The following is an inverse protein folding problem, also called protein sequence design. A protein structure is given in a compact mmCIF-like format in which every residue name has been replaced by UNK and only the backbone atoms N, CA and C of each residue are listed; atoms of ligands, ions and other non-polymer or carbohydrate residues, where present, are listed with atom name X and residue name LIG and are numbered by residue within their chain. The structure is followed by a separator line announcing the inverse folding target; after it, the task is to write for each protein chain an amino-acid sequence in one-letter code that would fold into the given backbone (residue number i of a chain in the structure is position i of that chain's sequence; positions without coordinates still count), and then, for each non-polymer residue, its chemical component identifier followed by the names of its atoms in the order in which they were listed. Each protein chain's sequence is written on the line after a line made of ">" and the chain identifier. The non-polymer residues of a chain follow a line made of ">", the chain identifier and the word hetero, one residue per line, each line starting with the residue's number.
data_IF_486244090595
#
_entry.id   IF_486244090595
#
_cell.length_a   1.000
_cell.length_b   1.000
_cell.length_c   1.000
_cell.angle_alpha   90.00
_cell.angle_beta   90.00
_cell.angle_gamma   90.00
#
_symmetry.space_group_name_H-M   'P 1'
#
loop_
_entity.id
_entity.type
_entity.pdbx_description
1 polymer ?
#
# COMPACT_ATOMS: atom_id res chain seq x y z
N UNK A 1 5.96 -2.76 16.20
CA UNK A 1 6.36 -1.29 14.85
C UNK A 1 7.15 -2.19 13.81
N UNK A 2 7.79 -3.16 14.29
CA UNK A 2 8.32 -3.83 12.63
C UNK A 2 7.29 -4.61 11.94
N UNK A 3 6.21 -5.11 12.76
CA UNK A 3 4.88 -6.18 12.41
C UNK A 3 4.15 -4.94 11.63
N UNK A 4 4.04 -3.67 11.92
CA UNK A 4 3.71 -2.85 11.38
C UNK A 4 4.06 -2.36 9.90
N UNK A 5 5.10 -2.26 9.59
CA UNK A 5 5.70 -2.08 8.29
C UNK A 5 6.13 -3.49 7.66
N UNK A 6 5.73 -4.86 8.24
CA UNK A 6 6.13 -5.75 7.57
C UNK A 6 4.24 -5.65 6.93
N UNK A 7 3.56 -5.00 7.93
CA UNK A 7 1.96 -5.07 7.57
C UNK A 7 1.95 -4.52 6.38
N UNK A 8 2.59 -3.74 6.23
CA UNK A 8 2.27 -2.18 5.39
C UNK A 8 2.56 -3.08 3.94
N UNK A 9 4.18 -3.81 3.70
CA UNK A 9 4.87 -4.11 2.80
C UNK A 9 3.83 -5.34 2.32
N UNK A 10 3.21 -6.26 3.32
CA UNK A 10 2.14 -7.39 2.84
C UNK A 10 1.10 -6.76 2.04
N UNK A 11 0.47 -5.91 2.42
CA UNK A 11 -0.62 -5.05 1.99
C UNK A 11 -0.31 -4.01 0.75
N UNK A 12 1.18 -3.88 0.26
CA UNK A 12 1.25 -3.75 -0.80
C UNK A 12 1.28 -4.73 -1.91
N UNK A 13 2.07 -5.60 -1.22
CA UNK A 13 1.73 -6.98 -1.97
C UNK A 13 0.84 -7.43 -2.53
N UNK A 14 -0.40 -7.52 -1.86
CA UNK A 14 -1.41 -7.70 -1.99
C UNK A 14 -2.17 -6.77 -2.67
N UNK A 15 -2.02 -6.08 -3.08
CA UNK A 15 -2.82 -4.65 -3.87
C UNK A 15 -2.68 -5.14 -5.26
N UNK A 16 -0.70 -5.20 -5.19
CA UNK A 16 -0.26 -5.11 -6.93
C UNK A 16 0.27 -6.39 -7.63
N UNK A 17 0.18 -7.41 -6.78
CA UNK A 17 0.61 -8.95 -7.35
C UNK A 17 2.03 -8.80 -7.17
N UNK A 18 2.52 -8.17 -6.57
CA UNK A 18 3.91 -7.87 -6.83
C UNK A 18 4.61 -7.94 -5.85
N UNK A 19 6.04 -8.82 -5.68
CA UNK A 19 6.81 -9.21 -4.43
C UNK A 19 7.76 -7.72 -3.86
N UNK A 20 7.94 -7.76 -2.65
CA UNK A 20 8.48 -6.38 -1.89
C UNK A 20 9.77 -6.19 -2.80
N UNK A 21 10.70 -7.07 -3.21
CA UNK A 21 11.94 -7.17 -3.82
C UNK A 21 11.26 -7.32 -5.79
N UNK A 22 10.23 -6.83 -6.42
CA UNK A 22 10.17 -7.55 -7.64
C UNK A 22 11.20 -6.89 -8.69
N UNK A 23 11.53 -8.08 -9.45
CA UNK A 23 12.44 -7.31 -10.93
C UNK A 23 12.00 -6.06 -11.51
N UNK A 24 10.78 -6.09 -11.71
CA UNK A 24 10.42 -4.51 -12.34
C UNK A 24 10.30 -3.17 -11.50
N UNK A 25 11.15 -4.25 -10.09
CA UNK A 25 11.30 -2.30 -9.87
C UNK A 25 12.85 -2.17 -10.09
N UNK A 26 14.29 -2.83 -10.78
CA UNK A 26 15.36 -2.59 -11.18
C UNK A 26 15.54 -1.72 -12.14
N UNK A 27 14.59 -1.20 -12.71
CA UNK A 27 15.43 -0.12 -13.50
C UNK A 27 14.81 1.16 -13.01
N UNK A 28 14.62 1.23 -11.91
CA UNK A 28 14.18 2.47 -10.97
C UNK A 28 15.78 2.71 -10.43
N UNK A 29 16.59 1.68 -10.37
CA UNK A 29 17.84 1.81 -9.69
C UNK A 29 18.14 0.90 -8.74
N UNK A 30 19.16 0.53 -8.12
CA UNK A 30 19.99 -0.61 -7.58
C UNK A 30 18.95 -0.24 -5.43
N UNK A 31 18.64 -1.35 -4.98
CA UNK A 31 17.73 -1.53 -4.11
C UNK A 31 15.96 -0.43 -3.97
N UNK A 32 15.96 -0.43 -4.98
CA UNK A 32 14.17 0.22 -5.50
C UNK A 32 13.30 -1.65 -4.79
N UNK A 33 12.46 -1.12 -3.67
CA UNK A 33 11.82 -1.78 -3.19
C UNK A 33 10.00 -1.62 -3.61
N UNK A 34 8.77 -2.37 -3.23
CA UNK A 34 7.90 -1.80 -3.50
C UNK A 34 7.16 -0.74 -2.77
N UNK A 35 7.86 -0.17 -1.55
CA UNK A 35 7.61 0.67 -1.19
C UNK A 35 7.88 1.77 -1.86
N UNK A 36 9.24 1.86 -2.10
CA UNK A 36 9.52 3.24 -2.82
C UNK A 36 8.98 3.44 -4.10
N UNK A 37 8.48 2.34 -4.73
CA UNK A 37 7.95 2.19 -6.19
C UNK A 37 6.21 2.73 -6.19
N UNK A 38 5.33 2.00 -4.89
CA UNK A 38 4.44 2.64 -4.33
C UNK A 38 4.57 4.42 -3.93
N UNK A 39 5.10 4.49 -3.49
CA UNK A 39 5.64 6.01 -3.18
C UNK A 39 5.74 7.11 -4.22
N UNK A 40 6.43 6.55 -5.12
CA UNK A 40 6.95 7.15 -6.13
C UNK A 40 5.83 7.62 -6.99
N UNK A 41 4.69 6.36 -7.08
CA UNK A 41 3.64 6.18 -8.21
C UNK A 41 2.34 7.21 -7.58
N UNK A 42 2.30 7.10 -6.29
CA UNK A 42 1.38 8.06 -5.68
C UNK A 42 1.82 9.46 -5.83
N UNK A 43 3.22 9.90 -5.38
CA UNK A 43 3.78 11.38 -5.84
C UNK A 43 3.49 12.22 -6.80
N UNK A 44 3.23 10.60 -7.98
CA UNK A 44 3.12 11.44 -9.23
C UNK A 44 1.46 11.27 -9.74
N UNK A 45 1.22 11.12 -9.39
CA UNK A 45 -0.63 10.89 -9.35
C UNK A 45 -0.85 10.09 -10.11
N UNK A 46 -0.27 8.88 -10.29
CA UNK A 46 -0.19 7.54 -10.79
C UNK A 46 -0.54 6.65 -10.02
N UNK A 47 -1.45 6.78 -9.01
CA UNK A 47 -1.81 5.58 -7.88
C UNK A 47 -2.26 4.36 -8.66
N UNK A 48 -3.18 4.86 -9.98
CA UNK A 48 -4.02 3.20 -10.06
C UNK A 48 -2.13 2.10 -10.89
N UNK A 49 -1.10 2.45 -11.11
CA UNK A 49 -0.16 1.85 -11.70
C UNK A 49 0.21 0.58 -10.71
N UNK A 50 -0.38 1.20 -9.02
CA UNK A 50 -0.02 0.15 -7.76
C UNK A 50 -0.70 -0.87 -8.22
N UNK A 51 -2.06 -0.96 -8.18
CA UNK A 51 -3.47 -1.78 -8.18
C UNK A 51 -3.30 -2.72 -9.91
N UNK A 52 -3.58 -4.32 -9.29
CA UNK A 52 -3.87 -4.55 -10.11
C UNK A 52 -4.77 -4.36 -10.87
N UNK A 53 -5.12 -4.71 -12.49
CA UNK A 53 -6.15 -3.89 -13.52
C UNK A 53 -7.78 -4.75 -12.68
N UNK A 54 -7.54 -5.75 -12.09
CA UNK A 54 -8.51 -6.71 -11.23
C UNK A 54 -9.13 -6.05 -10.12
N UNK A 55 -8.41 -5.44 -9.31
CA UNK A 55 -8.91 -5.10 -8.51
C UNK A 55 -9.21 -3.84 -8.40
N UNK A 56 -8.10 -2.53 -9.55
CA UNK A 56 -9.15 -1.77 -10.01
C UNK A 56 -10.45 -1.39 -10.49
N UNK A 57 -10.47 -2.31 -11.35
CA UNK A 57 -11.96 -2.33 -12.37
C UNK A 57 -13.12 -2.67 -11.10
N UNK A 58 -12.80 -3.41 -9.40
CA UNK A 58 -13.92 -4.24 -9.37
C UNK A 58 -14.18 -3.31 -7.60
N UNK A 59 -13.64 -2.18 -7.85
CA UNK A 59 -13.65 -2.07 -6.03
C UNK A 59 -13.47 -0.52 -6.33
N UNK A 60 -14.37 0.33 -5.43
CA UNK A 60 -14.29 1.69 -5.08
C UNK A 60 -12.53 2.42 -5.56
N UNK A 61 -12.45 3.56 -6.30
CA UNK A 61 -11.08 3.66 -6.49
C UNK A 61 -10.58 4.63 -5.15
N UNK A 62 -11.91 5.49 -4.22
CA UNK A 62 -11.50 6.00 -3.41
C UNK A 62 -11.09 5.15 -2.18
N UNK A 63 -11.78 3.83 -1.67
CA UNK A 63 -11.24 3.12 -0.81
C UNK A 63 -9.77 2.14 -1.07
N UNK A 64 -9.66 2.16 -2.67
CA UNK A 64 -8.46 1.39 -2.91
C UNK A 64 -7.16 2.43 -2.53
N UNK A 65 -7.16 3.68 -2.99
CA UNK A 65 -6.57 4.66 -2.68
C UNK A 65 -6.26 4.66 -0.93
N UNK A 66 -7.23 5.23 -0.64
CA UNK A 66 -7.01 5.36 1.06
C UNK A 66 -6.30 3.79 1.43
N UNK A 67 -6.68 2.31 1.11
CA UNK A 67 -5.98 1.24 1.38
C UNK A 67 -4.52 1.98 1.18
N UNK A 68 -4.14 2.18 -0.13
CA UNK A 68 -2.62 2.39 -0.32
C UNK A 68 -2.31 3.64 0.20
N UNK A 69 -2.72 4.55 0.82
CA UNK A 69 -2.23 5.33 2.08
C UNK A 69 -1.90 5.14 2.68
N UNK A 70 -3.02 4.15 3.52
CA UNK A 70 -2.48 3.44 4.72
C UNK A 70 -1.40 2.20 4.89
N UNK A 71 -1.29 1.88 3.62
CA UNK A 71 -0.10 0.81 3.69
C UNK A 71 1.43 1.52 3.75
N UNK A 72 1.48 2.31 2.79
CA UNK A 72 2.47 3.75 2.94
C UNK A 72 2.52 3.99 4.50
N UNK A 73 1.28 4.95 5.11
CA UNK A 73 1.82 4.95 6.29
C UNK A 73 2.04 3.84 7.20
N UNK A 74 1.70 2.75 7.31
CA UNK A 74 2.29 1.72 7.63
C UNK A 74 4.02 1.19 7.20
N UNK A 75 4.22 2.24 6.53
CA UNK A 75 6.02 1.67 6.10
C UNK A 75 6.80 2.66 6.54
N UNK A 76 6.23 3.92 6.86
CA UNK A 76 7.25 5.77 6.80
C UNK A 76 8.51 5.13 7.92
N UNK A 77 10.03 5.54 7.75
CA UNK A 77 10.55 5.39 8.18
C UNK A 77 10.78 5.58 9.42
N UNK A 78 10.07 6.71 10.05
CA UNK A 78 9.76 7.48 11.30
C UNK A 78 8.52 6.90 12.24
N UNK A 79 9.14 5.83 13.34
CA UNK A 79 8.59 5.62 14.16
C UNK A 79 7.05 6.07 15.05
N UNK A 80 7.67 7.27 15.45
CA UNK A 80 6.07 8.02 15.64
C UNK A 80 5.22 8.06 15.05
N UNK A 81 5.23 8.67 13.29
CA UNK A 81 4.18 8.63 12.80
C UNK A 81 3.19 7.28 12.06
N UNK A 82 4.13 5.85 12.60
CA UNK A 82 3.76 4.60 12.20
C UNK A 82 2.25 4.87 12.76
N UNK A 83 1.21 4.11 12.21
CA UNK A 83 -0.12 3.84 12.84
C UNK A 83 0.05 2.78 13.46
N UNK A 84 -0.88 2.76 15.11
CA UNK A 84 -0.81 1.35 16.05
C UNK A 84 -1.93 0.59 15.26
N UNK A 85 -1.66 -0.68 14.82
CA UNK A 85 -2.11 -1.85 14.47
C UNK A 85 -3.82 -1.74 15.03
N UNK A 86 -4.07 -0.80 16.30
CA UNK A 86 -5.58 -0.43 16.77
C UNK A 86 -6.22 0.39 15.79
N UNK A 87 -5.31 1.49 15.00
CA UNK A 87 -5.72 2.52 14.47
C UNK A 87 -5.84 1.75 12.68
N UNK A 88 -5.19 0.60 12.20
CA UNK A 88 -4.64 0.15 11.07
C UNK A 88 -6.30 -0.99 10.97
N UNK A 89 -6.71 -1.77 11.85
CA UNK A 89 -7.50 -2.11 12.13
C UNK A 89 -9.18 -1.50 11.83
N UNK A 90 -9.04 -0.07 12.54
CA UNK A 90 -9.98 0.79 12.57
C UNK A 90 -10.36 1.64 11.27
N UNK A 91 -9.25 1.73 10.39
CA UNK A 91 -9.12 2.56 9.44
C UNK A 91 -9.68 1.45 7.88
N UNK A 92 -9.54 -0.06 7.86
CA UNK A 92 -9.75 -0.94 7.28
C UNK A 92 -10.93 -1.55 7.52
N UNK A 93 -11.74 -1.26 8.83
CA UNK A 93 -13.30 -1.61 8.64
C UNK A 93 -14.07 -0.33 8.34
N UNK A 94 -13.51 0.50 7.92
CA UNK A 94 -14.23 1.96 7.29
C UNK A 94 -14.07 2.08 5.94
N UNK A 95 -13.55 1.07 5.46
CA UNK A 95 -12.89 0.48 4.01
C UNK A 95 -14.00 -0.23 3.41
N UNK A 96 -14.60 -1.32 4.58
CA UNK A 96 -15.39 -1.99 3.87
C UNK A 96 -16.48 -1.85 3.84
N UNK A 97 -17.03 -2.50 2.67
CA UNK A 97 -19.11 -2.10 2.32
C UNK A 97 -19.41 -2.63 3.73
N UNK A 98 -20.98 -1.94 4.20
CA UNK A 98 -21.72 -2.68 4.88
C UNK A 98 -21.99 -3.85 4.61
N UNK A 99 -21.55 -5.25 5.35
CA UNK A 99 -22.17 -6.54 5.28
C UNK A 99 -23.88 -6.26 5.29
N UNK A 100 -24.07 -6.70 3.99
CA UNK A 100 -25.89 -7.05 3.51
C UNK A 100 -25.87 -8.00 4.03
#
# INVERSE_FOLDING_TARGET
>A
KADIYSFGVVLLELISDKRALDPSFFSHGNGFTIVSWACMLLQQGQAKEVFTASLWDASPHDDLVDMLHLAIMCTIDSFSTRPTMKQVVKRLKQLQPPLN
#
